data_IF_003048894189
#
_entry.id   IF_003048894189
#
_cell.length_a   1.000
_cell.length_b   1.000
_cell.length_c   1.000
_cell.angle_alpha   90.00
_cell.angle_beta   90.00
_cell.angle_gamma   90.00
#
_symmetry.space_group_name_H-M   'P 1'
#
loop_
_entity.id
_entity.type
_entity.pdbx_description
1 polymer ?
#
# COMPACT_ATOMS: atom_id res chain seq x y z
N UNK A 1 30.11 14.57 -7.09
CA UNK A 1 29.29 15.58 -7.88
C UNK A 1 30.74 16.49 -8.05
N UNK A 2 30.42 17.56 -8.66
CA UNK A 2 31.29 18.94 -8.97
C UNK A 2 31.19 20.42 -8.06
N UNK A 3 31.92 20.64 -7.05
CA UNK A 3 31.80 21.98 -6.28
C UNK A 3 33.09 22.59 -6.93
N UNK A 4 33.07 23.57 -7.58
CA UNK A 4 34.04 24.71 -8.18
C UNK A 4 34.83 23.92 -8.53
N UNK A 5 34.21 23.21 -9.89
CA UNK A 5 34.74 22.12 -10.96
C UNK A 5 36.08 20.97 -10.31
N UNK A 6 35.80 21.03 -8.77
CA UNK A 6 36.10 19.43 -8.04
C UNK A 6 35.21 18.73 -7.89
N UNK A 7 36.19 17.13 -7.72
CA UNK A 7 35.12 16.20 -7.37
C UNK A 7 35.29 16.21 -5.61
N UNK A 8 33.99 15.98 -5.04
CA UNK A 8 33.56 16.23 -3.84
C UNK A 8 32.37 15.34 -3.68
N UNK A 9 32.24 14.14 -2.01
CA UNK A 9 31.41 13.84 -1.89
C UNK A 9 30.41 14.49 -1.15
N UNK A 10 28.84 14.16 -1.12
CA UNK A 10 28.24 15.17 -0.29
C UNK A 10 28.13 14.24 1.06
N UNK A 11 28.21 14.65 2.11
CA UNK A 11 28.26 14.12 3.61
C UNK A 11 27.54 14.68 4.61
N UNK A 12 26.49 16.02 4.30
CA UNK A 12 25.69 16.48 5.35
C UNK A 12 24.68 17.42 3.81
N UNK A 13 23.09 17.27 4.30
CA UNK A 13 22.18 18.12 3.38
C UNK A 13 21.23 18.38 5.00
N UNK A 14 21.24 19.54 5.46
CA UNK A 14 19.63 20.08 6.10
C UNK A 14 20.84 21.44 6.62
N UNK A 15 20.14 22.02 7.37
CA UNK A 15 20.36 23.54 8.05
C UNK A 15 21.50 23.19 9.12
N UNK A 16 22.35 24.11 9.14
CA UNK A 16 23.12 24.93 9.93
C UNK A 16 22.82 25.64 10.91
N UNK A 17 23.10 25.03 12.58
CA UNK A 17 22.91 26.03 13.60
C UNK A 17 23.32 27.04 13.50
N UNK A 18 21.99 28.05 13.85
CA UNK A 18 22.36 29.45 13.91
C UNK A 18 22.20 29.87 12.38
N UNK A 19 21.96 29.42 11.13
CA UNK A 19 21.81 29.80 9.61
C UNK A 19 20.73 29.16 9.24
N UNK A 20 19.86 30.04 8.95
CA UNK A 20 18.33 29.37 7.76
C UNK A 20 18.77 29.07 6.65
N UNK A 21 18.06 28.10 6.65
CA UNK A 21 18.20 27.56 5.08
C UNK A 21 18.65 26.30 4.75
N UNK A 22 18.89 25.39 3.45
CA UNK A 22 19.31 24.43 3.28
C UNK A 22 20.43 24.47 2.85
N UNK A 23 21.78 23.69 3.45
CA UNK A 23 23.19 24.07 3.61
C UNK A 23 23.61 21.99 2.96
N UNK A 24 24.65 22.38 1.82
CA UNK A 24 24.69 20.79 1.76
C UNK A 24 26.45 21.06 1.82
N UNK A 25 27.07 19.95 2.69
CA UNK A 25 27.84 19.98 3.75
C UNK A 25 28.51 18.86 2.65
N UNK A 26 30.01 19.38 1.88
CA UNK A 26 30.89 18.40 0.71
C UNK A 26 32.07 18.24 1.02
N UNK A 27 32.57 17.06 1.26
CA UNK A 27 34.23 16.96 1.59
C UNK A 27 35.04 16.73 0.08
N UNK A 28 36.21 17.28 0.23
CA UNK A 28 36.76 17.60 -1.20
C UNK A 28 37.16 16.22 -1.12
N UNK A 29 37.35 15.10 -2.58
CA UNK A 29 38.28 14.10 -2.32
C UNK A 29 39.97 13.98 -2.94
N UNK A 30 40.30 14.69 -3.68
CA UNK A 30 41.24 15.26 -4.44
C UNK A 30 42.45 16.62 -3.99
N UNK A 31 41.69 17.27 -2.95
CA UNK A 31 42.10 18.47 -2.92
C UNK A 31 41.63 18.87 -1.33
N UNK A 32 42.56 20.04 -0.79
CA UNK A 32 42.23 20.51 0.37
C UNK A 32 41.98 21.86 -0.41
N UNK A 33 40.58 21.49 -0.83
CA UNK A 33 39.72 23.29 -1.10
C UNK A 33 38.74 23.50 -0.10
N UNK A 34 38.27 22.94 1.12
CA UNK A 34 37.81 23.32 1.88
C UNK A 34 38.46 24.42 2.78
N UNK A 35 36.91 24.80 4.18
CA UNK A 35 37.35 25.87 5.13
C UNK A 35 37.02 25.31 6.48
N UNK A 36 36.69 23.55 6.07
CA UNK A 36 36.57 23.36 7.61
C UNK A 36 37.16 21.58 7.59
N UNK A 37 36.77 20.53 8.40
CA UNK A 37 37.01 19.66 8.58
C UNK A 37 35.69 18.60 9.05
N UNK A 38 34.80 19.05 8.65
CA UNK A 38 33.12 18.99 9.04
C UNK A 38 32.51 19.54 10.14
N UNK A 39 33.38 20.21 10.90
CA UNK A 39 33.24 20.95 12.50
C UNK A 39 32.59 22.28 11.51
N UNK A 40 31.55 23.06 12.24
CA UNK A 40 31.57 24.59 12.25
C UNK A 40 30.21 25.35 13.37
N UNK A 41 31.30 26.46 13.91
CA UNK A 41 31.07 27.24 15.18
C UNK A 41 30.77 25.86 16.50
N UNK A 42 31.60 25.23 16.30
CA UNK A 42 31.62 23.93 17.59
C UNK A 42 30.54 22.44 17.32
N UNK A 43 30.45 22.68 16.14
CA UNK A 43 28.86 21.84 16.12
C UNK A 43 29.71 20.72 14.89
N UNK A 44 29.39 19.67 15.01
CA UNK A 44 30.04 18.72 14.29
C UNK A 44 28.65 17.97 13.13
N UNK A 45 28.73 18.42 12.23
CA UNK A 45 28.01 18.11 10.97
C UNK A 45 28.35 16.29 10.21
N UNK A 46 29.27 16.19 9.50
CA UNK A 46 30.16 15.44 9.35
C UNK A 46 31.74 15.36 9.97
N UNK A 47 32.29 13.75 9.57
CA UNK A 47 33.75 14.04 9.64
C UNK A 47 34.60 13.45 11.09
N UNK A 48 35.42 13.25 11.51
CA UNK A 48 36.35 14.46 11.18
C UNK A 48 37.16 13.66 9.63
N UNK A 49 36.90 15.19 8.72
CA UNK A 49 37.89 14.97 7.69
C UNK A 49 39.21 15.24 7.58
N UNK A 50 40.16 15.39 6.33
CA UNK A 50 41.02 15.80 6.75
C UNK A 50 41.12 17.42 6.82
N UNK A 51 42.06 17.93 7.43
CA UNK A 51 41.42 19.91 7.84
C UNK A 51 41.49 20.30 6.18
N UNK A 52 40.77 21.54 6.20
CA UNK A 52 40.29 21.82 5.27
C UNK A 52 39.54 21.27 3.85
N UNK A 53 39.24 20.04 3.97
CA UNK A 53 38.87 19.64 2.86
C UNK A 53 37.51 19.72 2.89
N UNK A 54 36.87 20.06 4.01
CA UNK A 54 35.07 20.34 4.02
C UNK A 54 34.64 21.58 3.58
N UNK A 55 33.39 22.05 3.26
CA UNK A 55 33.16 22.94 2.62
C UNK A 55 31.13 23.00 3.06
N UNK A 56 30.77 23.86 3.36
CA UNK A 56 29.01 23.99 3.26
C UNK A 56 28.83 24.79 2.21
N UNK A 57 28.10 24.71 1.18
CA UNK A 57 27.10 25.55 0.20
C UNK A 57 25.60 25.30 -0.10
N UNK A 58 25.68 26.81 -0.22
CA UNK A 58 23.56 26.51 -0.03
C UNK A 58 23.32 25.35 -0.79
N UNK A 59 22.19 24.95 -0.74
CA UNK A 59 21.57 24.09 -1.75
C UNK A 59 20.60 24.59 -2.60
N UNK A 60 20.91 25.94 -2.73
CA UNK A 60 20.30 26.58 -4.24
C UNK A 60 21.48 27.79 -5.13
N UNK A 61 22.48 26.81 -4.60
CA UNK A 61 23.96 27.30 -5.40
C UNK A 61 24.44 26.84 -6.43
N UNK A 62 24.49 27.26 -7.39
CA UNK A 62 24.97 26.74 -8.63
C UNK A 62 26.13 26.19 -8.65
N UNK A 63 26.78 26.16 -7.03
CA UNK A 63 28.42 26.04 -7.15
C UNK A 63 28.51 24.33 -6.77
N UNK A 64 27.70 23.57 -6.94
CA UNK A 64 27.75 22.19 -6.78
C UNK A 64 26.89 21.32 -7.86
N UNK A 65 27.57 21.04 -9.12
CA UNK A 65 27.10 20.44 -9.95
C UNK A 65 26.51 19.19 -10.26
N UNK A 66 25.94 17.90 -10.64
CA UNK A 66 25.59 16.79 -10.43
C UNK A 66 27.16 16.16 -11.05
N UNK A 67 27.85 15.44 -10.72
CA UNK A 67 28.76 13.96 -11.11
C UNK A 67 28.74 14.68 -12.77
N UNK A 68 30.28 14.50 -13.72
CA UNK A 68 29.87 14.40 -14.73
C UNK A 68 28.76 14.54 -16.25
N UNK A 69 29.10 14.36 -17.09
CA UNK A 69 28.29 14.58 -18.18
C UNK A 69 27.14 13.13 -18.61
N UNK A 70 28.65 12.52 -18.67
CA UNK A 70 27.85 11.07 -18.80
C UNK A 70 26.56 10.37 -17.33
N UNK A 71 27.00 10.88 -16.11
CA UNK A 71 25.81 10.81 -15.01
C UNK A 71 24.80 11.26 -15.03
N UNK A 72 25.33 12.45 -16.07
CA UNK A 72 23.47 13.58 -16.20
C UNK A 72 22.91 12.52 -16.80
N UNK A 73 23.12 11.96 -17.68
CA UNK A 73 22.72 11.20 -18.90
C UNK A 73 22.25 9.49 -18.53
N UNK A 74 23.00 9.00 -17.13
CA UNK A 74 22.95 8.44 -16.35
C UNK A 74 21.64 8.19 -15.98
N UNK A 75 21.56 9.34 -15.41
CA UNK A 75 20.17 9.70 -14.09
C UNK A 75 19.17 10.35 -15.15
N UNK A 76 19.38 11.04 -16.38
CA UNK A 76 18.15 11.21 -17.07
C UNK A 76 17.85 9.99 -17.91
N UNK A 77 18.47 8.68 -18.22
CA UNK A 77 17.75 7.39 -18.28
C UNK A 77 17.45 6.70 -17.50
N UNK A 78 17.77 6.58 -16.42
CA UNK A 78 17.04 6.23 -15.36
C UNK A 78 15.59 6.85 -14.77
N UNK A 79 15.42 8.06 -14.97
CA UNK A 79 14.71 9.04 -15.12
C UNK A 79 13.41 8.22 -15.60
N UNK A 80 14.10 8.21 -17.17
CA UNK A 80 12.67 7.87 -18.43
C UNK A 80 12.30 6.68 -17.63
N UNK A 81 13.16 5.22 -17.70
CA UNK A 81 13.02 3.85 -17.47
C UNK A 81 11.94 3.91 -16.05
N UNK A 82 12.40 4.30 -14.89
CA UNK A 82 11.24 4.46 -13.70
C UNK A 82 9.48 4.96 -14.38
N UNK A 83 9.91 5.97 -14.92
CA UNK A 83 8.35 6.47 -15.65
C UNK A 83 7.87 5.96 -16.34
N UNK A 84 8.24 5.30 -17.60
CA UNK A 84 7.81 4.23 -18.21
C UNK A 84 7.41 3.15 -17.55
N UNK A 85 8.41 2.62 -16.95
CA UNK A 85 7.57 1.18 -15.87
C UNK A 85 6.54 1.37 -14.90
N UNK A 86 6.15 2.44 -14.51
CA UNK A 86 5.15 3.26 -13.48
C UNK A 86 3.93 3.16 -14.55
N UNK A 87 4.15 3.78 -15.88
CA UNK A 87 3.12 3.87 -16.56
C UNK A 87 2.44 2.49 -17.40
N UNK A 88 3.53 1.56 -17.34
CA UNK A 88 3.28 0.49 -17.98
C UNK A 88 2.22 -0.30 -16.93
N UNK A 89 2.66 -0.51 -15.57
CA UNK A 89 2.40 -0.86 -14.73
C UNK A 89 0.70 -0.75 -14.39
N UNK A 90 0.40 1.08 -14.17
CA UNK A 90 -1.04 1.68 -14.59
C UNK A 90 -2.03 1.26 -15.75
N UNK A 91 -1.28 0.87 -16.79
CA UNK A 91 -1.75 0.34 -17.72
C UNK A 91 -2.49 -0.79 -17.94
N UNK A 92 -1.39 -1.54 -17.86
CA UNK A 92 -1.66 -2.83 -17.15
C UNK A 92 -2.61 -3.11 -16.17
N UNK A 93 -2.80 -2.42 -14.78
CA UNK A 93 -3.72 -2.30 -14.14
C UNK A 93 -5.07 -2.19 -14.48
N UNK A 94 -5.27 -1.23 -15.38
CA UNK A 94 -6.18 -0.64 -16.09
C UNK A 94 -6.89 -1.73 -16.76
N UNK A 95 -5.99 -2.39 -17.81
CA UNK A 95 -6.13 -3.30 -18.48
C UNK A 95 -6.82 -4.59 -17.66
N UNK A 96 -6.63 -4.90 -16.97
CA UNK A 96 -6.76 -6.17 -15.79
C UNK A 96 -8.04 -5.65 -15.45
N UNK A 97 -8.52 -4.41 -14.83
CA UNK A 97 -9.57 -3.88 -14.12
C UNK A 97 -10.43 -4.33 -15.19
N UNK A 98 -10.24 -3.60 -16.50
CA UNK A 98 -11.33 -3.58 -17.81
C UNK A 98 -12.10 -5.07 -17.99
N UNK A 99 -10.78 -6.11 -18.43
CA UNK A 99 -11.08 -7.21 -18.15
C UNK A 99 -12.01 -8.23 -17.33
N UNK A 100 -11.61 -8.04 -16.43
CA UNK A 100 -12.48 -8.42 -14.97
C UNK A 100 -13.67 -7.63 -14.99
N UNK A 101 -14.33 -6.70 -15.43
CA UNK A 101 -15.62 -6.02 -15.40
C UNK A 101 -16.09 -6.45 -16.52
N UNK A 102 -15.63 -6.24 -17.63
CA UNK A 102 -16.32 -7.28 -18.76
C UNK A 102 -16.62 -8.84 -18.79
N UNK A 103 -15.63 -9.60 -18.21
CA UNK A 103 -16.04 -10.76 -17.47
C UNK A 103 -17.00 -10.96 -16.95
N UNK A 104 -17.07 -10.56 -15.43
CA UNK A 104 -17.85 -10.04 -14.78
C UNK A 104 -19.51 -9.64 -15.01
N UNK A 105 -19.50 -8.45 -16.12
CA UNK A 105 -20.98 -8.30 -16.76
C UNK A 105 -21.25 -9.29 -17.19
N UNK A 106 -20.33 -10.36 -18.58
CA UNK A 106 -20.75 -11.34 -18.93
C UNK A 106 -21.19 -12.78 -18.20
N UNK A 107 -20.92 -12.67 -17.41
CA UNK A 107 -21.22 -14.12 -16.24
C UNK A 107 -22.26 -13.45 -15.52
N UNK A 108 -22.67 -11.80 -15.52
CA UNK A 108 -24.12 -11.59 -14.75
C UNK A 108 -25.31 -11.46 -15.35
N UNK A 109 -25.11 -11.40 -17.40
CA UNK A 109 -25.91 -11.51 -18.18
C UNK A 109 -26.53 -12.75 -18.29
N UNK A 110 -25.50 -13.99 -18.05
CA UNK A 110 -25.70 -14.97 -18.02
C UNK A 110 -26.81 -16.05 -16.65
N UNK A 111 -26.11 -14.94 -15.66
CA UNK A 111 -26.86 -15.61 -14.66
C UNK A 111 -28.68 -14.80 -14.68
N UNK A 112 -28.50 -13.44 -15.09
CA UNK A 112 -30.08 -12.96 -15.43
C UNK A 112 -30.75 -13.76 -16.62
N UNK A 113 -30.00 -14.13 -17.65
CA UNK A 113 -30.48 -15.05 -18.76
C UNK A 113 -30.94 -16.11 -17.85
N UNK A 114 -30.38 -16.88 -16.61
CA UNK A 114 -31.02 -18.06 -16.29
C UNK A 114 -32.21 -18.26 -15.18
N UNK A 115 -31.90 -16.81 -14.89
CA UNK A 115 -33.06 -16.93 -13.82
C UNK A 115 -34.26 -16.11 -14.55
N UNK A 116 -34.48 -15.88 -15.78
CA UNK A 116 -35.64 -15.54 -16.72
C UNK A 116 -35.72 -16.53 -17.04
N UNK A 117 -34.84 -17.50 -17.59
CA UNK A 117 -35.14 -18.62 -18.67
C UNK A 117 -35.84 -19.95 -18.04
N UNK A 118 -35.60 -19.90 -16.73
CA UNK A 118 -36.32 -21.25 -16.04
C UNK A 118 -37.22 -20.75 -14.72
N UNK A 119 -38.55 -20.44 -14.89
CA UNK A 119 -39.51 -21.25 -14.28
C UNK A 119 -40.24 -20.76 -12.32
N UNK A 120 -38.80 -19.95 -11.76
CA UNK A 120 -39.01 -20.00 -10.59
C UNK A 120 -40.50 -19.52 -10.07
N UNK A 121 -41.06 -18.74 -11.22
CA UNK A 121 -41.83 -17.54 -10.51
C UNK A 121 -43.18 -18.52 -11.14
N UNK A 122 -42.90 -19.38 -11.91
CA UNK A 122 -44.03 -20.72 -12.20
C UNK A 122 -44.06 -21.61 -11.60
N UNK A 123 -42.95 -22.13 -10.77
CA UNK A 123 -43.42 -23.03 -9.99
C UNK A 123 -44.00 -22.95 -9.01
N UNK A 124 -43.24 -21.24 -8.68
CA UNK A 124 -43.75 -20.63 -6.61
C UNK A 124 -45.15 -20.69 -6.76
N UNK A 125 -45.82 -20.37 -8.33
CA UNK A 125 -47.35 -20.10 -8.29
C UNK A 125 -48.29 -21.53 -8.45
N UNK A 126 -47.63 -22.57 -9.25
CA UNK A 126 -48.11 -23.80 -9.18
C UNK A 126 -48.24 -24.21 -8.02
N UNK A 127 -47.45 -24.57 -7.11
CA UNK A 127 -46.65 -24.63 -5.55
C UNK A 127 -48.23 -23.94 -4.61
N UNK A 128 -48.45 -22.52 -4.64
CA UNK A 128 -49.36 -21.76 -4.23
C UNK A 128 -50.60 -22.17 -4.59
N UNK A 129 -51.06 -22.48 -5.57
CA UNK A 129 -52.17 -22.78 -6.29
C UNK A 129 -52.65 -24.40 -5.89
N UNK A 130 -51.52 -25.02 -5.55
CA UNK A 130 -52.25 -26.82 -4.75
C UNK A 130 -52.02 -26.22 -3.42
N UNK A 131 -51.41 -25.64 -2.46
CA UNK A 131 -51.53 -25.45 -0.91
C UNK A 131 -52.77 -24.10 -0.79
N UNK A 132 -53.46 -23.72 -1.53
CA UNK A 132 -54.66 -23.08 -1.90
C UNK A 132 -55.91 -23.38 -1.79
N UNK A 133 -55.72 -25.13 -2.46
CA UNK A 133 -56.93 -25.91 -3.17
C UNK A 133 -56.90 -26.46 -2.07
N UNK A 134 -56.13 -27.01 -0.62
CA UNK A 134 -56.12 -27.74 0.34
C UNK A 134 -56.31 -27.20 1.28
N UNK A 135 -56.26 -25.83 1.39
CA UNK A 135 -56.72 -25.06 2.72
C UNK A 135 -58.52 -24.83 2.21
N UNK A 136 -58.86 -24.52 0.71
CA UNK A 136 -60.23 -24.53 1.01
C UNK A 136 -61.20 -25.49 1.33
N UNK A 137 -60.78 -27.01 1.65
CA UNK A 137 -61.27 -28.06 1.76
C UNK A 137 -61.51 -28.16 3.26
N UNK A 138 -61.23 -27.78 3.90
CA UNK A 138 -61.39 -27.98 5.38
C UNK A 138 -62.93 -27.06 5.60
N UNK A 139 -63.45 -28.48 6.56
CA UNK A 139 -64.64 -27.99 7.34
C UNK A 139 -64.61 -27.15 8.58
N UNK A 140 -65.17 -26.47 8.15
CA UNK A 140 -65.76 -24.86 9.41
C UNK A 140 -66.14 -25.93 10.68
N UNK A 141 -65.27 -25.94 11.71
CA UNK A 141 -65.38 -26.79 13.10
C UNK A 141 -64.79 -27.46 13.78
N UNK A 142 -64.27 -27.27 14.65
CA UNK A 142 -63.69 -28.10 15.84
C UNK A 142 -62.26 -28.40 15.19
N UNK A 143 -61.76 -28.19 16.32
CA UNK A 143 -61.54 -28.37 18.29
C UNK A 143 -60.37 -27.62 18.66
N UNK A 144 -60.84 -26.96 19.93
CA UNK A 144 -59.74 -26.54 20.92
C UNK A 144 -58.93 -27.62 21.48
N UNK A 145 -57.23 -27.85 21.30
CA UNK A 145 -56.51 -28.17 22.29
C UNK A 145 -55.56 -27.42 22.92
N UNK A 146 -55.44 -27.97 24.13
CA UNK A 146 -54.92 -27.24 25.10
C UNK A 146 -53.57 -27.40 24.78
N UNK A 147 -52.40 -26.31 25.73
CA UNK A 147 -50.73 -26.50 25.27
C UNK A 147 -50.43 -27.54 26.13
N UNK A 148 -49.76 -28.53 25.67
CA UNK A 148 -48.45 -29.30 26.91
C UNK A 148 -47.07 -28.77 27.31
N UNK A 149 -47.82 -28.50 28.86
CA UNK A 149 -46.80 -28.18 29.37
C UNK A 149 -45.63 -29.40 29.98
N UNK A 150 -44.33 -29.25 29.43
CA UNK A 150 -43.38 -30.38 29.61
C UNK A 150 -42.02 -30.10 29.55
N UNK A 151 -41.36 -30.04 30.53
CA UNK A 151 -39.35 -30.20 29.87
C UNK A 151 -39.30 -30.57 28.93
N UNK A 152 -37.80 -30.10 28.61
CA UNK A 152 -37.31 -30.28 27.90
C UNK A 152 -35.96 -29.83 27.10
N UNK A 153 -34.33 -29.80 28.47
CA UNK A 153 -33.65 -29.04 27.95
C UNK A 153 -33.02 -29.15 26.77
N UNK A 154 -32.93 -28.35 25.52
CA UNK A 154 -32.20 -28.89 24.52
C UNK A 154 -31.58 -27.60 23.97
N UNK A 155 -29.93 -27.15 24.47
CA UNK A 155 -28.72 -26.37 23.98
C UNK A 155 -28.92 -25.83 22.83
N UNK A 156 -28.85 -24.29 22.85
CA UNK A 156 -29.01 -23.25 21.99
C UNK A 156 -27.60 -23.83 21.19
N UNK A 157 -27.20 -23.77 19.71
CA UNK A 157 -26.43 -23.61 18.77
C UNK A 157 -25.43 -22.63 19.84
N UNK A 158 -24.35 -22.95 19.49
CA UNK A 158 -22.92 -22.18 20.30
C UNK A 158 -22.73 -21.46 19.39
N UNK A 159 -22.77 -20.20 19.64
CA UNK A 159 -21.71 -19.00 18.72
C UNK A 159 -20.30 -19.27 18.54
N UNK A 160 -19.59 -19.20 17.51
CA UNK A 160 -18.29 -20.02 17.66
C UNK A 160 -17.56 -18.24 17.53
N UNK A 161 -17.40 -17.97 18.57
CA UNK A 161 -16.21 -16.81 18.83
C UNK A 161 -14.88 -17.25 17.83
N UNK A 162 -14.71 -15.96 17.06
CA UNK A 162 -13.60 -15.90 16.18
C UNK A 162 -11.78 -15.98 17.56
N UNK A 163 -10.87 -16.68 17.63
CA UNK A 163 -10.54 -16.36 18.64
C UNK A 163 -9.36 -15.72 17.58
N UNK A 164 -8.78 -14.97 18.30
CA UNK A 164 -7.05 -13.87 18.16
C UNK A 164 -5.96 -14.27 18.11
N UNK A 165 -5.89 -13.80 16.77
CA UNK A 165 -4.66 -14.70 16.42
C UNK A 165 -3.12 -14.66 17.24
N UNK A 166 -2.36 -15.51 17.54
CA UNK A 166 -1.26 -15.78 18.13
C UNK A 166 -0.50 -14.57 17.96
N UNK A 167 0.11 -13.71 18.75
CA UNK A 167 1.37 -12.89 18.87
C UNK A 167 2.92 -13.30 18.74
N UNK A 168 3.18 -13.17 17.85
CA UNK A 168 4.71 -13.50 16.89
C UNK A 168 5.39 -12.74 17.73
N UNK A 169 6.45 -13.54 18.79
CA UNK A 169 7.61 -13.43 19.38
C UNK A 169 8.30 -12.37 18.39
N UNK A 170 9.34 -11.28 18.57
CA UNK A 170 10.22 -11.04 18.03
C UNK A 170 11.32 -11.56 18.90
N UNK A 171 12.16 -12.91 18.08
CA UNK A 171 13.52 -13.07 18.50
C UNK A 171 14.22 -12.24 18.21
N UNK A 172 15.67 -11.49 19.34
CA UNK A 172 16.47 -11.32 19.31
C UNK A 172 17.74 -12.00 18.26
N UNK A 173 17.89 -11.19 17.07
CA UNK A 173 19.03 -11.95 16.46
C UNK A 173 20.77 -10.93 17.24
N UNK A 174 20.54 -11.59 18.41
CA UNK A 174 22.30 -11.90 18.86
C UNK A 174 23.43 -11.83 18.07
N UNK A 175 24.20 -10.83 17.57
CA UNK A 175 25.68 -11.15 17.30
C UNK A 175 26.48 -12.22 17.91
N UNK A 176 26.47 -13.37 16.56
CA UNK A 176 27.94 -14.12 17.36
C UNK A 176 29.18 -13.54 16.93
N UNK A 177 30.00 -13.52 17.20
CA UNK A 177 31.93 -13.07 17.05
C UNK A 177 32.41 -12.90 16.39
#
# INVERSE_FOLDING_TARGET
ALCHGKEVIVRYVGELGGRPGLFVGVEFLRAAAGRHDGEVDGVRYFGPTAPCSALFVRADADSLKPYSAHEEAATRIQGQVRKNLAQNDVSFARTLKAFTTMESRGESERLVGNLNSRGTAAVLESELDLLSGTLASLPDGAATLRPPTGSGSRKAPSVVTLREAPEVPLEDAGVDE
#
